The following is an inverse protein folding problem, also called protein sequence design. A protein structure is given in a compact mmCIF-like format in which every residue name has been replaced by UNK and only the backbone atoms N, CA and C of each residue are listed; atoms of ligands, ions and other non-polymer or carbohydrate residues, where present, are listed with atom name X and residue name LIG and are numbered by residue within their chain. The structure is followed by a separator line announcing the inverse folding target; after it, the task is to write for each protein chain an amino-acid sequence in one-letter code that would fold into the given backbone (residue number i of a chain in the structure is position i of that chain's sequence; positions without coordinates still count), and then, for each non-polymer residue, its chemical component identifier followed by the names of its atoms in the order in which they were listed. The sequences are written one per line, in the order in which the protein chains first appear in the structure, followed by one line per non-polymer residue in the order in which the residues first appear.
data_IF_492944120982
#
_entry.id   IF_492944120982
#
_cell.length_a   1.000
_cell.length_b   1.000
_cell.length_c   1.000
_cell.angle_alpha   90.00
_cell.angle_beta   90.00
_cell.angle_gamma   90.00
#
_symmetry.space_group_name_H-M   'P 1'
#
loop_
_entity.id
_entity.type
_entity.pdbx_description
1 polymer ?
#
# COMPACT_ATOMS: atom_id res chain seq x y z
N UNK A 1 -3.27 -2.79 1.89
CA UNK A 1 -3.27 -2.67 3.71
C UNK A 1 -4.10 -1.45 3.53
N UNK A 2 -5.23 -1.89 4.68
CA UNK A 2 -5.75 -0.69 4.83
C UNK A 2 -6.04 -0.60 6.35
N UNK A 3 -5.55 1.07 6.56
CA UNK A 3 -5.33 1.33 7.89
C UNK A 3 -6.48 2.29 8.51
N UNK A 4 -6.63 1.80 9.85
CA UNK A 4 -7.91 2.53 10.32
C UNK A 4 -6.84 3.84 11.17
N UNK A 5 -8.33 4.48 11.87
CA UNK A 5 -7.44 6.47 12.27
C UNK A 5 -6.64 5.62 13.74
N UNK A 6 -6.67 4.47 13.78
CA UNK A 6 -5.61 4.19 15.55
C UNK A 6 -4.43 3.46 14.67
N UNK A 7 -4.26 3.58 13.48
CA UNK A 7 -3.03 2.45 13.35
C UNK A 7 -1.85 3.52 12.73
N UNK A 8 -0.34 2.93 12.41
CA UNK A 8 0.21 3.52 12.05
C UNK A 8 0.76 3.83 10.89
N UNK A 9 0.40 5.83 10.44
CA UNK A 9 0.21 6.19 8.95
C UNK A 9 1.48 6.47 8.00
N UNK A 10 2.72 5.95 8.80
CA UNK A 10 3.76 6.13 7.65
C UNK A 10 3.96 4.61 7.18
N UNK A 11 4.42 5.22 5.93
CA UNK A 11 4.49 3.60 5.12
C UNK A 11 6.10 3.45 4.62
N UNK A 12 6.63 2.59 4.48
CA UNK A 12 8.08 1.87 3.71
C UNK A 12 8.19 1.69 2.36
N UNK A 13 9.36 1.50 1.97
CA UNK A 13 9.71 0.77 0.68
C UNK A 13 10.13 -0.61 1.14
N UNK A 14 9.31 -1.63 0.32
CA UNK A 14 9.27 -3.12 0.48
C UNK A 14 10.64 -3.48 0.26
N UNK A 15 11.20 -2.90 -0.29
CA UNK A 15 13.02 -3.67 -0.88
C UNK A 15 13.65 -2.76 -1.69
N UNK A 16 14.72 -2.99 -2.19
CA UNK A 16 16.05 -1.79 -2.48
C UNK A 16 15.04 -1.91 -3.94
N UNK A 17 15.98 -1.02 -4.32
CA UNK A 17 15.30 -0.57 -5.78
C UNK A 17 15.64 0.93 -6.32
N UNK A 18 15.20 0.79 -7.25
CA UNK A 18 14.93 2.31 -7.92
C UNK A 18 13.85 2.82 -8.08
N UNK A 19 13.18 3.59 -7.96
CA UNK A 19 12.28 4.55 -7.45
C UNK A 19 11.58 4.86 -8.99
N UNK A 20 10.22 5.02 -9.75
CA UNK A 20 10.40 5.83 -10.97
C UNK A 20 9.75 7.32 -10.05
N UNK A 21 9.32 8.29 -11.17
CA UNK A 21 8.30 9.66 -10.34
C UNK A 21 7.00 9.02 -9.75
N UNK A 22 6.50 10.04 -9.30
CA UNK A 22 5.12 10.03 -8.54
C UNK A 22 4.36 9.97 -9.47
N UNK A 23 3.21 9.55 -9.20
CA UNK A 23 1.78 9.73 -10.32
C UNK A 23 0.86 10.03 -9.36
N UNK A 24 0.21 11.48 -9.50
CA UNK A 24 -0.92 11.39 -8.63
C UNK A 24 -2.34 11.00 -9.72
N UNK A 25 -3.18 10.44 -8.97
CA UNK A 25 -4.67 10.23 -9.73
C UNK A 25 -5.92 11.14 -8.79
N UNK A 26 -6.21 12.48 -9.09
CA UNK A 26 -7.28 13.37 -8.57
C UNK A 26 -8.48 12.44 -8.46
N UNK A 27 -9.15 12.42 -7.43
CA UNK A 27 -9.96 11.64 -7.40
C UNK A 27 -11.08 12.32 -6.37
N UNK A 28 -12.36 11.58 -5.66
CA UNK A 28 -12.80 12.16 -4.02
C UNK A 28 -12.00 11.54 -3.29
N UNK A 29 -12.43 11.88 -1.95
CA UNK A 29 -12.24 11.29 -0.62
C UNK A 29 -13.50 10.73 0.22
N UNK A 30 -13.63 9.66 -0.35
CA UNK A 30 -14.34 8.39 0.25
C UNK A 30 -14.15 7.74 1.63
N UNK A 31 -15.57 7.23 2.81
CA UNK A 31 -14.61 6.21 3.34
C UNK A 31 -13.87 4.83 2.80
N UNK A 32 -12.80 4.26 3.63
CA UNK A 32 -12.67 3.17 3.36
C UNK A 32 -12.73 1.83 4.34
N UNK A 33 -13.54 2.21 5.50
CA UNK A 33 -14.27 1.71 5.99
C UNK A 33 -15.06 0.34 5.68
N UNK A 34 -14.56 -1.03 5.85
CA UNK A 34 -15.44 -2.09 5.05
C UNK A 34 -16.59 -2.21 4.97
N UNK A 35 -17.89 -1.68 5.91
CA UNK A 35 -18.97 -1.73 5.75
C UNK A 35 -19.40 -1.15 4.70
N UNK A 36 -18.57 -0.03 4.01
CA UNK A 36 -19.15 0.35 2.74
C UNK A 36 -18.81 0.14 2.00
N UNK A 37 -17.59 -0.67 2.01
CA UNK A 37 -16.82 -1.47 0.57
C UNK A 37 -17.68 -2.58 0.32
N UNK A 38 -18.49 -2.92 1.21
CA UNK A 38 -19.07 -4.29 1.03
C UNK A 38 -20.29 -4.03 0.72
N UNK A 39 -21.20 -2.63 0.28
CA UNK A 39 -22.55 -2.40 -0.32
C UNK A 39 -21.97 -2.03 -1.55
N UNK A 40 -20.70 -0.74 -1.70
CA UNK A 40 -20.20 -0.07 -2.88
C UNK A 40 -18.69 -0.02 -2.49
N UNK A 41 -18.27 -0.34 -3.54
CA UNK A 41 -16.13 -0.13 -3.46
C UNK A 41 -15.70 1.19 -3.90
N UNK A 42 -16.76 2.27 -3.67
CA UNK A 42 -16.45 3.52 -3.43
C UNK A 42 -14.94 4.09 -3.16
N UNK A 43 -13.93 3.03 -2.45
CA UNK A 43 -12.71 3.76 -1.99
C UNK A 43 -11.95 4.16 -3.52
N UNK A 44 -12.27 2.92 -4.65
CA UNK A 44 -11.70 3.27 -6.18
C UNK A 44 -12.05 4.55 -6.74
N UNK A 45 -12.53 5.74 -6.10
CA UNK A 45 -13.05 6.80 -6.86
C UNK A 45 -12.17 7.82 -6.01
N UNK A 46 -11.45 7.23 -4.78
CA UNK A 46 -10.24 8.15 -3.67
C UNK A 46 -9.10 8.76 -4.74
N UNK A 47 -8.34 10.22 -4.58
CA UNK A 47 -7.65 10.63 -4.58
C UNK A 47 -6.10 9.55 -4.39
N UNK A 48 -5.96 9.04 -5.03
CA UNK A 48 -3.95 8.32 -5.28
C UNK A 48 -3.17 8.53 -5.50
N UNK A 49 -1.80 8.15 -4.70
CA UNK A 49 -0.52 8.37 -5.89
C UNK A 49 0.19 7.05 -6.11
N UNK A 50 0.96 6.66 -6.82
CA UNK A 50 1.55 5.64 -7.21
C UNK A 50 3.37 5.62 -8.08
N UNK A 51 3.79 4.96 -7.41
CA UNK A 51 4.78 5.10 -7.98
C UNK A 51 5.23 3.41 -8.40
N UNK A 52 6.52 3.13 -9.30
CA UNK A 52 6.88 1.80 -9.74
C UNK A 52 8.38 1.76 -8.59
N UNK A 53 8.17 0.65 -8.35
CA UNK A 53 9.78 0.32 -7.57
C UNK A 53 10.06 -0.86 -8.51
N UNK A 54 11.29 -0.67 -9.37
CA UNK A 54 12.13 -1.40 -9.47
C UNK A 54 13.04 -2.32 -8.38
N UNK A 55 13.02 -3.45 -8.03
CA UNK A 55 13.38 -3.92 -6.84
C UNK A 55 14.14 -4.53 -7.32
N UNK A 56 15.26 -5.47 -6.87
CA UNK A 56 16.41 -5.60 -6.07
C UNK A 56 15.68 -7.39 -5.93
N UNK A 57 14.85 -7.58 -5.50
CA UNK A 57 14.39 -9.08 -5.38
C UNK A 57 12.83 -9.85 -6.26
N UNK A 58 12.54 -8.30 -6.24
CA UNK A 58 11.13 -8.82 -6.56
C UNK A 58 10.47 -8.69 -8.06
N UNK A 59 11.21 -8.02 -8.99
CA UNK A 59 11.08 -7.09 -10.08
C UNK A 59 10.37 -6.24 -9.92
N UNK A 60 9.26 -5.50 -10.95
CA UNK A 60 8.56 -4.34 -10.99
C UNK A 60 7.42 -4.28 -9.84
N UNK A 61 7.45 -3.85 -8.86
CA UNK A 61 6.33 -3.75 -8.33
C UNK A 61 5.57 -2.36 -8.01
N UNK A 62 4.20 -2.01 -8.43
CA UNK A 62 3.69 -0.96 -8.41
C UNK A 62 3.34 -0.63 -7.13
N UNK A 63 3.69 0.41 -5.95
CA UNK A 63 3.17 0.92 -4.83
C UNK A 63 2.51 2.21 -4.88
N UNK A 64 1.09 1.93 -4.14
CA UNK A 64 0.00 2.90 -4.59
C UNK A 64 -0.69 3.27 -3.47
N UNK A 65 -0.80 4.46 -2.82
CA UNK A 65 -1.50 5.13 -1.71
C UNK A 65 -2.68 5.90 -2.35
N UNK A 66 -3.95 5.43 -1.44
CA UNK A 66 -5.24 5.74 -1.80
C UNK A 66 -5.55 6.86 -0.42
N UNK A 67 -5.73 7.92 -0.64
CA UNK A 67 -6.53 8.62 0.52
C UNK A 67 -7.89 8.46 0.53
N UNK A 68 -8.42 8.86 2.30
CA UNK A 68 -9.77 8.36 2.13
C UNK A 68 -10.37 9.75 2.64
N UNK A 69 -11.65 9.75 3.75
CA UNK A 69 -12.09 10.77 3.95
C UNK A 69 -11.57 11.43 5.46
N UNK A 70 -11.94 12.55 5.33
CA UNK A 70 -11.00 13.07 6.50
C UNK A 70 -9.79 13.34 6.30
N UNK A 71 -9.02 12.76 5.34
CA UNK A 71 -6.99 12.43 5.53
C UNK A 71 -7.23 12.45 4.11
N UNK A 72 -7.50 12.93 3.27
CA UNK A 72 -7.08 12.86 1.26
C UNK A 72 -5.58 13.63 1.22
N UNK A 73 -4.86 14.28 2.66
CA UNK A 73 -2.99 14.24 1.96
C UNK A 73 -2.17 12.97 2.32
N UNK A 74 -1.83 12.63 0.77
CA UNK A 74 -0.40 11.65 0.92
C UNK A 74 0.70 12.67 0.89
N UNK A 75 1.21 12.29 1.44
CA UNK A 75 2.52 13.17 1.95
C UNK A 75 3.51 12.56 1.71
N UNK A 76 4.00 11.75 0.28
CA UNK A 76 5.07 10.99 -0.58
C UNK A 76 6.59 11.78 -0.36
N UNK A 77 7.63 11.07 0.53
CA UNK A 77 8.97 12.11 0.03
C UNK A 77 9.29 12.23 -0.86
N UNK A 78 10.50 13.06 -1.46
CA UNK A 78 10.38 13.66 -2.41
C UNK A 78 11.56 12.23 -3.29
N UNK A 79 11.43 11.94 -4.20
CA UNK A 79 11.47 10.77 -5.11
C UNK A 79 13.06 10.55 -5.67
N UNK A 80 13.88 9.53 -5.10
CA UNK A 80 14.94 9.34 -4.81
C UNK A 80 15.18 8.10 -6.28
N UNK A 81 16.37 8.34 -6.68
CA UNK A 81 16.62 7.15 -7.68
C UNK A 81 17.00 5.95 -7.25
N UNK A 82 17.36 5.64 -5.61
CA UNK A 82 17.61 4.99 -5.16
C UNK A 82 17.37 4.59 -3.95
N UNK A 83 16.44 3.82 -3.39
CA UNK A 83 14.98 3.53 -2.25
C UNK A 83 16.33 2.32 -1.26
N UNK A 84 15.84 1.95 -0.44
CA UNK A 84 16.02 0.67 0.53
C UNK A 84 15.00 0.26 1.09
N UNK A 85 14.86 -0.98 1.65
CA UNK A 85 13.84 -1.81 2.33
C UNK A 85 13.63 -1.11 3.64
N UNK A 86 12.71 -0.57 4.21
CA UNK A 86 12.76 -0.36 6.11
C UNK A 86 12.82 1.24 5.42
N UNK A 87 13.41 2.03 4.19
CA UNK A 87 13.21 3.50 4.60
C UNK A 87 11.91 4.05 3.97
N UNK A 88 11.70 5.24 4.49
CA UNK A 88 10.20 5.87 4.85
C UNK A 88 10.08 6.02 3.44
N UNK A 89 8.92 5.89 2.94
CA UNK A 89 7.96 6.62 1.33
C UNK A 89 7.44 7.39 1.64
N UNK A 90 6.90 7.71 2.69
CA UNK A 90 6.12 8.40 2.86
C UNK A 90 4.92 8.53 4.16
N UNK A 91 3.92 9.60 4.46
CA UNK A 91 2.73 9.21 5.28
C UNK A 91 1.67 9.70 4.84
N UNK A 92 0.51 8.99 5.34
CA UNK A 92 -0.64 9.79 5.62
C UNK A 92 -1.14 11.56 6.80
N UNK A 93 -1.88 12.27 6.34
CA UNK A 93 -2.16 13.33 6.97
C UNK A 93 -3.04 12.67 7.94
N UNK A 94 -3.34 12.26 9.01
CA UNK A 94 -4.67 12.16 9.75
C UNK A 94 -5.80 11.23 9.01
N UNK A 95 -6.81 10.10 9.43
CA UNK A 95 -7.21 8.96 9.34
C UNK A 95 -7.46 7.52 8.47
N UNK A 96 -8.26 7.13 8.36
CA UNK A 96 -8.34 5.53 7.45
C UNK A 96 -7.49 5.77 6.08
N UNK A 97 -7.11 5.34 5.74
CA UNK A 97 -5.74 5.32 4.50
C UNK A 97 -6.13 3.46 3.92
N UNK A 98 -5.48 3.56 2.68
CA UNK A 98 -4.71 2.04 2.10
C UNK A 98 -3.75 2.11 1.09
N UNK A 99 -3.33 0.76 1.08
CA UNK A 99 -1.78 1.15 0.65
C UNK A 99 -1.80 -0.21 -0.33
N UNK A 100 -1.54 -0.25 -1.37
CA UNK A 100 -2.21 -1.39 -2.55
C UNK A 100 -0.42 -1.91 -3.11
N UNK A 101 -0.25 -2.48 -3.19
CA UNK A 101 1.18 -3.57 -3.52
C UNK A 101 0.33 -4.15 -4.85
N UNK A 102 1.00 -3.98 -6.19
CA UNK A 102 0.65 -5.36 -6.73
C UNK A 102 2.15 -5.33 -7.42
N UNK A 103 2.56 -7.14 -7.70
CA UNK A 103 3.27 -7.66 -8.07
C UNK A 103 3.31 -7.95 -9.53
N UNK A 104 4.28 -8.83 -10.00
CA UNK A 104 4.01 -9.20 -11.37
C UNK A 104 3.66 -10.77 -10.69
N UNK A 105 2.97 -11.68 -11.59
CA UNK A 105 2.89 -12.75 -11.44
C UNK A 105 3.53 -13.67 -11.39
N UNK A 106 3.56 -14.36 -10.09
CA UNK A 106 4.89 -15.27 -9.60
C UNK A 106 6.14 -14.55 -9.26
N UNK A 107 6.06 -13.60 -8.93
CA UNK A 107 7.22 -12.71 -8.24
C UNK A 107 6.81 -12.92 -6.80
N UNK A 108 5.91 -12.61 -6.06
CA UNK A 108 6.08 -12.66 -4.74
C UNK A 108 4.69 -13.63 -4.73
N UNK A 109 4.80 -14.40 -3.17
CA UNK A 109 3.88 -15.40 -2.46
C UNK A 109 3.49 -14.51 -0.90
N UNK A 110 2.59 -14.50 -0.91
CA UNK A 110 2.30 -14.43 0.02
C UNK A 110 2.14 -15.15 1.47
N UNK A 111 2.48 -14.78 2.61
CA UNK A 111 2.41 -15.89 3.53
C UNK A 111 1.62 -16.81 3.52
N UNK A 112 0.93 -17.82 4.49
CA UNK A 112 -0.14 -18.62 4.14
C UNK A 112 -1.14 -18.44 5.10
N UNK A 113 -0.80 -17.97 5.88
CA UNK A 113 -2.28 -17.37 6.84
C UNK A 113 -2.88 -16.28 6.24
N UNK A 114 -1.86 -15.20 5.49
CA UNK A 114 -3.09 -13.97 4.84
C UNK A 114 -3.10 -14.77 3.98
N UNK A 115 -3.20 -15.46 3.17
CA UNK A 115 -3.65 -16.60 1.63
C UNK A 115 -5.26 -17.06 2.83
N UNK A 116 -4.71 -17.90 3.50
CA UNK A 116 -6.28 -18.22 4.30
C UNK A 116 -6.98 -17.70 4.74
N UNK A 117 -6.76 -16.33 5.70
CA UNK A 117 -7.72 -15.29 6.03
C UNK A 117 -8.41 -14.79 4.78
N UNK A 118 -7.68 -14.14 3.58
CA UNK A 118 -8.13 -14.08 2.27
C UNK A 118 -9.03 -14.81 1.76
N UNK A 119 -8.76 -16.16 1.89
CA UNK A 119 -9.56 -16.46 1.18
C UNK A 119 -11.54 -16.74 2.16
N UNK A 120 -11.13 -16.86 3.14
CA UNK A 120 -12.04 -16.31 3.74
C UNK A 120 -12.92 -14.77 4.28
N UNK A 121 -12.19 -14.17 3.35
CA UNK A 121 -12.85 -12.59 3.58
C UNK A 121 -12.31 -11.86 4.94
N UNK A 122 -11.14 -12.87 5.56
CA UNK A 122 -11.14 -12.10 6.86
C UNK A 122 -9.21 -11.19 6.78
N UNK A 123 -9.49 -9.85 7.77
CA UNK A 123 -8.19 -9.28 7.04
C UNK A 123 -7.34 -9.79 8.41
N UNK A 124 -6.12 -9.94 7.66
CA UNK A 124 -5.31 -10.21 8.91
C UNK A 124 -4.27 -8.79 9.45
N UNK A 125 -4.44 -8.81 10.60
CA UNK A 125 -3.42 -8.18 11.17
C UNK A 125 -2.14 -8.12 11.11
N UNK A 126 -1.22 -7.52 10.24
CA UNK A 126 0.01 -7.07 10.58
C UNK A 126 0.78 -5.85 11.06
N UNK A 127 1.99 -5.97 11.56
CA UNK A 127 2.63 -5.14 12.10
C UNK A 127 3.67 -4.63 10.96
N UNK A 128 4.34 -3.22 11.09
CA UNK A 128 4.82 -2.60 9.97
C UNK A 128 6.50 -3.35 10.34
N UNK A 129 7.04 -3.62 9.31
CA UNK A 129 8.65 -4.37 9.06
C UNK A 129 8.24 -5.97 9.30
N UNK A 130 7.05 -6.38 9.83
CA UNK A 130 7.12 -7.53 10.11
C UNK A 130 6.74 -8.78 8.01
N UNK A 131 7.23 -9.96 7.96
CA UNK A 131 7.16 -10.32 6.66
C UNK A 131 5.92 -10.65 6.30
N UNK A 132 5.61 -10.09 5.46
CA UNK A 132 4.05 -10.84 4.28
C UNK A 132 4.16 -11.64 3.56
N UNK A 133 4.99 -12.12 3.33
CA UNK A 133 5.58 -13.00 2.07
C UNK A 133 7.22 -13.01 1.88
N UNK A 134 7.21 -13.74 0.53
CA UNK A 134 8.23 -14.42 0.28
C UNK A 134 8.75 -14.08 -1.49
N UNK A 135 9.74 -13.73 -1.99
CA UNK A 135 9.97 -13.68 -3.47
C UNK A 135 10.31 -15.35 -3.97
N UNK A 136 9.74 -15.39 -5.20
CA UNK A 136 10.41 -16.46 -6.02
C UNK A 136 11.59 -16.38 -5.53
N UNK A 137 12.55 -18.15 -4.76
CA UNK A 137 13.80 -18.47 -5.21
C UNK A 137 13.88 -18.83 -6.67
#
# INVERSE_FOLDING_TARGET
FRLSVDDYHRYIYVDNGRESVHRRIPGVLHTVNPVANDVCPIYKENTREYSLLKSEHFGTLLMMEVGALMVGKIENRPVMSHVRRGQEKGNFAFGGSTIIYMTQKDKVFPDMDILINSADGIETKVQIGSRIGKGKN
#
